data_IF_966619767654
#
_entry.id   IF_966619767654
#
_cell.length_a   1.000
_cell.length_b   1.000
_cell.length_c   1.000
_cell.angle_alpha   90.00
_cell.angle_beta   90.00
_cell.angle_gamma   90.00
#
_symmetry.space_group_name_H-M   'P 1'
#
loop_
_entity.id
_entity.type
_entity.pdbx_description
1 polymer ?
#
# COMPACT_ATOMS: atom_id res chain seq x y z
N UNK A 1 27.29 -62.32 -58.05
CA UNK A 1 26.20 -60.97 -57.64
C UNK A 1 27.14 -60.42 -56.42
N UNK A 2 27.80 -59.84 -56.44
CA UNK A 2 28.71 -58.40 -54.90
C UNK A 2 27.74 -57.57 -54.81
N UNK A 3 27.63 -57.48 -53.52
CA UNK A 3 26.68 -56.17 -52.88
C UNK A 3 28.05 -55.69 -51.98
N UNK A 4 27.94 -54.54 -53.10
CA UNK A 4 28.45 -53.39 -51.90
C UNK A 4 27.62 -53.06 -50.69
N UNK A 5 28.02 -52.93 -49.67
CA UNK A 5 27.54 -52.88 -48.44
C UNK A 5 28.33 -51.04 -48.40
N UNK A 6 27.17 -50.16 -48.88
CA UNK A 6 28.18 -48.28 -48.54
C UNK A 6 27.98 -48.62 -46.46
N UNK A 7 29.04 -48.03 -46.17
CA UNK A 7 29.63 -47.81 -44.88
C UNK A 7 28.51 -46.32 -44.41
N UNK A 8 27.86 -46.37 -43.66
CA UNK A 8 27.59 -44.78 -43.87
C UNK A 8 28.66 -43.66 -42.44
N UNK A 9 29.10 -43.03 -43.95
CA UNK A 9 29.86 -41.63 -43.15
C UNK A 9 29.53 -41.13 -41.81
N UNK A 10 30.48 -41.02 -41.59
CA UNK A 10 30.87 -40.26 -40.12
C UNK A 10 30.00 -39.14 -39.78
N UNK A 11 28.33 -39.15 -39.57
CA UNK A 11 27.75 -38.36 -38.94
C UNK A 11 28.15 -37.51 -37.80
N UNK A 12 29.16 -37.61 -37.24
CA UNK A 12 29.46 -37.45 -35.99
C UNK A 12 29.36 -36.28 -35.76
N UNK A 13 30.08 -35.55 -36.00
CA UNK A 13 30.35 -33.93 -36.45
C UNK A 13 29.30 -33.35 -35.94
N UNK A 14 27.85 -32.98 -36.81
CA UNK A 14 26.71 -32.83 -37.19
C UNK A 14 26.17 -33.49 -35.39
N UNK A 15 26.20 -34.04 -35.07
CA UNK A 15 25.08 -34.31 -33.79
C UNK A 15 25.51 -33.64 -32.81
N UNK A 16 27.10 -33.43 -32.53
CA UNK A 16 27.29 -32.87 -31.60
C UNK A 16 27.50 -31.36 -31.51
N UNK A 17 26.84 -30.53 -33.22
CA UNK A 17 26.76 -29.30 -33.18
C UNK A 17 25.47 -28.62 -32.91
N UNK A 18 24.32 -29.84 -32.84
CA UNK A 18 23.16 -29.66 -32.87
C UNK A 18 22.91 -30.30 -31.62
N UNK A 19 23.42 -31.20 -30.77
CA UNK A 19 23.67 -31.38 -29.21
C UNK A 19 23.86 -30.06 -29.00
N UNK A 20 24.92 -29.31 -28.82
CA UNK A 20 25.14 -27.84 -28.43
C UNK A 20 24.26 -26.51 -28.76
N UNK A 21 23.47 -27.16 -29.78
CA UNK A 21 22.68 -25.75 -30.03
C UNK A 21 21.33 -26.14 -29.27
N UNK A 22 20.91 -26.84 -29.22
CA UNK A 22 19.76 -27.79 -27.90
C UNK A 22 20.24 -27.25 -26.34
N UNK A 23 21.60 -27.73 -26.27
CA UNK A 23 22.07 -26.95 -24.48
C UNK A 23 21.83 -25.53 -24.58
N UNK A 24 22.36 -24.95 -25.33
CA UNK A 24 22.29 -23.31 -25.67
C UNK A 24 20.68 -23.23 -25.75
N UNK A 25 19.67 -23.58 -26.11
CA UNK A 25 17.89 -22.82 -26.23
C UNK A 25 17.82 -23.55 -24.73
N UNK A 26 18.17 -24.36 -24.51
CA UNK A 26 17.42 -25.13 -22.89
C UNK A 26 17.75 -24.40 -21.78
N UNK A 27 19.34 -23.70 -22.41
CA UNK A 27 19.66 -22.54 -20.93
C UNK A 27 19.31 -21.29 -20.92
N UNK A 28 18.68 -20.45 -22.26
CA UNK A 28 18.49 -19.59 -22.86
C UNK A 28 17.14 -19.47 -21.96
N UNK A 29 16.24 -20.74 -21.84
CA UNK A 29 14.89 -20.87 -21.49
C UNK A 29 14.76 -20.87 -20.13
N UNK A 30 15.32 -21.79 -19.33
CA UNK A 30 15.94 -21.55 -17.74
C UNK A 30 16.81 -20.29 -17.40
N UNK A 31 17.03 -19.57 -17.84
CA UNK A 31 17.27 -18.68 -17.29
C UNK A 31 16.28 -17.33 -17.51
N UNK A 32 15.47 -17.12 -18.62
CA UNK A 32 13.88 -16.85 -18.87
C UNK A 32 13.18 -16.82 -17.56
N UNK A 33 12.90 -18.47 -17.53
CA UNK A 33 12.10 -18.64 -16.51
C UNK A 33 12.36 -18.46 -15.01
N UNK A 34 13.44 -18.50 -14.92
CA UNK A 34 14.18 -17.96 -13.06
C UNK A 34 13.86 -16.30 -13.04
N UNK A 35 14.05 -15.65 -14.09
CA UNK A 35 13.95 -14.23 -14.09
C UNK A 35 12.49 -13.96 -14.11
N UNK A 36 11.72 -14.56 -14.59
CA UNK A 36 9.84 -14.24 -14.10
C UNK A 36 9.96 -14.45 -12.96
N UNK A 37 10.10 -16.08 -12.36
CA UNK A 37 10.19 -16.16 -10.69
C UNK A 37 10.41 -15.13 -9.87
N UNK A 38 11.79 -14.87 -9.99
CA UNK A 38 12.14 -13.55 -9.02
C UNK A 38 11.24 -12.22 -9.00
N UNK A 39 10.91 -12.08 -10.79
CA UNK A 39 10.26 -10.93 -10.38
C UNK A 39 8.76 -11.16 -10.02
N UNK A 40 7.97 -12.36 -9.89
CA UNK A 40 6.69 -12.47 -9.25
C UNK A 40 7.59 -12.51 -7.56
N UNK A 41 8.26 -12.87 -6.84
CA UNK A 41 8.45 -13.16 -5.42
C UNK A 41 8.39 -11.77 -4.71
N UNK A 42 9.18 -10.77 -5.67
CA UNK A 42 9.64 -9.38 -5.93
C UNK A 42 8.20 -8.43 -5.62
N UNK A 43 7.18 -8.35 -6.58
CA UNK A 43 5.62 -7.99 -6.93
C UNK A 43 4.60 -8.59 -5.32
N UNK A 44 5.30 -10.47 -5.53
CA UNK A 44 4.40 -10.62 -4.00
C UNK A 44 4.91 -10.01 -3.28
N UNK A 45 6.23 -10.15 -2.48
CA UNK A 45 6.37 -8.91 -1.31
C UNK A 45 5.99 -7.75 -1.13
N UNK A 46 6.05 -6.96 -2.05
CA UNK A 46 5.61 -5.43 -2.38
C UNK A 46 4.33 -5.16 -2.39
N UNK A 47 3.69 -6.36 -2.22
CA UNK A 47 1.84 -6.44 -2.66
C UNK A 47 1.82 -6.52 -0.91
N UNK A 48 2.50 -7.65 -0.04
CA UNK A 48 2.56 -8.21 1.20
C UNK A 48 2.97 -6.86 2.22
N UNK A 49 3.62 -5.79 1.49
CA UNK A 49 4.14 -4.65 2.58
C UNK A 49 2.67 -3.80 2.09
N UNK A 50 2.22 -3.96 0.90
CA UNK A 50 1.06 -2.31 0.78
C UNK A 50 0.10 -2.95 1.61
N UNK A 51 -0.46 -4.46 1.19
CA UNK A 51 -1.47 -4.95 2.37
C UNK A 51 -1.64 -4.38 3.85
N UNK A 52 -0.15 -5.15 4.58
CA UNK A 52 0.07 -4.26 5.91
C UNK A 52 0.31 -3.21 6.31
N UNK A 53 0.42 -2.34 5.13
CA UNK A 53 0.85 -0.64 5.59
C UNK A 53 -1.13 -0.31 5.55
N UNK A 54 -1.75 -0.87 4.79
CA UNK A 54 -3.29 -0.57 4.66
C UNK A 54 -4.24 -1.08 5.70
N UNK A 55 -3.64 -2.02 5.97
CA UNK A 55 -3.95 -2.63 7.90
C UNK A 55 -3.45 -1.74 8.81
N UNK A 56 -2.94 -1.39 8.61
CA UNK A 56 -2.33 -0.54 9.70
C UNK A 56 -3.07 0.53 9.79
N UNK A 57 -3.54 1.21 8.32
CA UNK A 57 -3.95 2.36 8.17
C UNK A 57 -5.83 2.52 9.12
N UNK A 58 -5.98 0.95 8.40
CA UNK A 58 -7.58 1.64 8.65
C UNK A 58 -7.61 0.70 10.30
N UNK A 59 -6.64 0.35 11.25
CA UNK A 59 -6.69 0.01 12.26
C UNK A 59 -6.64 1.37 13.06
N UNK A 60 -5.57 2.45 12.84
CA UNK A 60 -5.53 3.85 13.11
C UNK A 60 -6.77 4.26 12.85
N UNK A 61 -7.13 4.68 11.67
CA UNK A 61 -8.52 5.54 11.41
C UNK A 61 -9.54 4.96 12.13
N UNK A 62 -10.17 3.82 12.33
CA UNK A 62 -10.92 3.03 13.33
C UNK A 62 -10.72 3.53 15.22
N UNK A 63 -9.18 3.78 15.39
CA UNK A 63 -8.98 4.18 16.74
C UNK A 63 -9.55 5.44 16.78
N UNK A 64 -9.04 6.60 15.84
CA UNK A 64 -9.27 8.04 15.52
C UNK A 64 -10.74 8.29 15.60
N UNK A 65 -11.45 7.16 14.88
CA UNK A 65 -13.25 7.32 14.78
C UNK A 65 -13.52 6.87 16.15
N UNK A 66 -13.57 6.03 16.50
CA UNK A 66 -13.60 5.55 17.90
C UNK A 66 -12.97 6.60 19.13
N UNK A 67 -12.20 7.56 19.08
CA UNK A 67 -12.46 8.50 19.67
C UNK A 67 -12.80 9.58 19.69
N UNK A 68 -13.03 10.25 18.45
CA UNK A 68 -14.53 11.05 17.85
C UNK A 68 -15.60 10.65 18.92
N UNK A 69 -16.00 9.59 18.96
CA UNK A 69 -17.45 9.02 18.98
C UNK A 69 -17.81 9.24 20.74
N UNK A 70 -16.71 9.29 21.40
CA UNK A 70 -16.93 9.64 23.27
C UNK A 70 -17.30 10.72 22.84
N UNK A 71 -18.32 10.75 24.16
CA UNK A 71 -19.24 12.34 24.30
C UNK A 71 -18.44 12.90 24.96
N UNK A 72 -17.27 12.50 26.13
CA UNK A 72 -15.80 13.82 26.25
C UNK A 72 -15.26 14.16 25.22
N UNK A 73 -15.29 13.99 23.62
CA UNK A 73 -14.48 14.31 22.73
C UNK A 73 -14.58 15.83 22.30
N UNK A 74 -13.57 16.73 22.64
CA UNK A 74 -13.48 18.15 22.28
C UNK A 74 -12.31 18.37 21.58
N UNK A 75 -12.78 18.89 20.19
CA UNK A 75 -11.53 19.43 19.86
C UNK A 75 -11.92 21.19 18.93
N UNK A 76 -10.80 21.93 19.10
CA UNK A 76 -11.55 23.38 18.74
C UNK A 76 -11.56 22.82 16.88
N UNK A 77 -12.21 23.91 16.22
CA UNK A 77 -12.78 24.36 15.31
C UNK A 77 -11.49 24.77 14.68
N UNK A 78 -11.19 23.81 13.43
CA UNK A 78 -10.05 24.47 12.38
C UNK A 78 -10.48 25.67 11.57
N UNK A 79 -9.41 26.49 11.38
CA UNK A 79 -9.87 27.63 10.63
C UNK A 79 -8.54 28.09 9.51
N UNK A 80 -8.96 28.23 8.09
CA UNK A 80 -8.39 28.90 7.03
C UNK A 80 -7.52 27.52 6.71
N UNK A 81 -5.93 27.50 6.18
CA UNK A 81 -5.57 26.85 5.72
C UNK A 81 -5.45 25.11 6.50
N UNK A 82 -5.64 25.29 7.66
CA UNK A 82 -5.72 24.21 8.59
C UNK A 82 -6.52 23.38 8.50
N UNK A 83 -7.24 23.70 7.59
CA UNK A 83 -9.05 22.87 7.29
C UNK A 83 -8.66 21.86 5.65
N UNK A 84 -7.85 22.25 5.93
CA UNK A 84 -6.98 21.34 4.59
C UNK A 84 -6.82 19.99 4.97
N UNK A 85 -6.57 18.99 4.08
CA UNK A 85 -6.11 17.79 5.04
C UNK A 85 -4.22 17.73 5.21
N UNK A 86 -4.30 16.91 6.09
CA UNK A 86 -2.71 17.32 5.92
C UNK A 86 -1.39 16.72 5.56
N UNK A 87 -1.27 17.85 4.84
CA UNK A 87 0.33 17.48 4.04
C UNK A 87 1.29 16.42 4.25
N UNK A 88 1.39 16.38 5.19
CA UNK A 88 3.03 15.82 6.01
C UNK A 88 2.51 13.84 6.24
N UNK A 89 0.98 13.67 6.14
CA UNK A 89 0.65 12.45 5.86
C UNK A 89 1.90 11.59 5.21
N UNK A 90 2.03 12.32 4.04
CA UNK A 90 3.26 11.50 3.23
C UNK A 90 4.13 11.44 4.11
N UNK A 91 4.86 12.12 5.35
CA UNK A 91 6.27 11.79 5.55
C UNK A 91 6.16 11.75 7.28
N UNK A 92 4.88 11.95 8.08
CA UNK A 92 5.22 11.18 9.53
C UNK A 92 5.30 10.19 9.52
N UNK A 93 6.80 9.80 10.70
CA UNK A 93 7.23 9.11 11.40
C UNK A 93 7.16 9.02 12.47
N UNK A 94 6.63 9.91 13.41
CA UNK A 94 6.36 10.16 15.05
C UNK A 94 4.87 10.47 15.02
N UNK A 95 4.69 10.23 16.69
CA UNK A 95 3.85 11.23 17.45
C UNK A 95 4.45 12.83 17.42
N UNK A 96 3.09 13.58 17.68
CA UNK A 96 3.59 14.91 18.14
C UNK A 96 2.67 16.28 17.57
N UNK A 97 2.79 17.17 17.71
CA UNK A 97 1.96 18.23 16.95
C UNK A 97 2.41 18.85 15.98
N UNK A 98 1.80 18.87 14.87
CA UNK A 98 2.41 19.60 13.54
C UNK A 98 1.78 20.93 13.68
N UNK A 99 2.57 22.01 13.61
CA UNK A 99 2.17 23.68 13.66
C UNK A 99 1.78 24.33 12.58
N UNK A 100 1.92 23.50 11.21
CA UNK A 100 1.88 23.92 10.19
C UNK A 100 -0.18 23.32 9.41
N UNK A 101 -0.14 22.30 9.78
CA UNK A 101 -1.49 21.85 9.74
C UNK A 101 -2.47 22.01 11.00
N UNK A 102 -1.85 22.27 12.16
CA UNK A 102 -2.42 22.44 13.73
C UNK A 102 -3.23 21.17 14.05
N UNK A 103 -2.82 19.89 13.11
CA UNK A 103 -2.91 18.05 13.82
C UNK A 103 -1.62 18.07 14.97
N UNK A 104 -2.45 16.78 16.19
CA UNK A 104 -1.75 16.17 16.56
C UNK A 104 -1.42 14.77 16.12
N UNK A 105 -0.33 14.27 15.51
CA UNK A 105 -0.24 13.07 15.46
C UNK A 105 0.14 11.68 16.74
N UNK A 106 -1.36 10.70 16.71
CA UNK A 106 -1.02 10.11 17.96
C UNK A 106 -0.38 8.63 17.36
N UNK A 107 0.43 8.18 17.89
CA UNK A 107 0.39 6.39 17.81
C UNK A 107 -0.48 5.80 17.60
N UNK A 108 -0.45 4.49 16.89
CA UNK A 108 -0.95 3.90 17.34
C UNK A 108 -0.28 2.22 16.78
N UNK A 109 0.09 1.24 17.47
CA UNK A 109 1.13 0.03 17.15
C UNK A 109 1.65 0.49 15.91
N UNK A 110 1.57 0.09 14.96
CA UNK A 110 2.14 0.45 13.50
C UNK A 110 1.40 1.49 12.41
N UNK A 111 0.92 2.56 13.34
CA UNK A 111 0.34 3.64 12.53
C UNK A 111 0.51 4.98 13.48
N UNK A 112 -0.18 5.70 12.68
CA UNK A 112 -0.47 6.89 13.39
C UNK A 112 -1.62 7.53 12.82
N UNK A 113 -2.67 8.11 13.35
CA UNK A 113 -4.15 9.02 13.56
C UNK A 113 -3.69 10.20 13.93
N UNK A 114 -4.17 11.26 13.06
CA UNK A 114 -4.96 12.90 13.37
C UNK A 114 -6.29 13.36 12.83
N UNK A 115 -6.84 14.01 14.43
CA UNK A 115 -7.73 14.76 14.06
C UNK A 115 -8.44 16.17 13.58
N UNK A 116 -9.23 16.19 12.65
CA UNK A 116 -8.98 17.92 12.71
C UNK A 116 -10.85 17.93 12.67
N UNK A 117 -11.53 19.31 13.45
CA UNK A 117 -12.99 19.53 13.97
C UNK A 117 -12.92 20.40 12.13
N UNK A 118 -13.46 20.41 11.65
CA UNK A 118 -14.09 21.11 10.50
C UNK A 118 -15.32 21.81 10.57
N UNK A 119 -15.93 21.65 11.60
CA UNK A 119 -17.33 22.49 11.83
C UNK A 119 -18.38 22.06 11.86
N UNK A 120 -19.70 22.32 12.45
CA UNK A 120 -20.63 22.29 11.99
C UNK A 120 -21.35 22.48 11.34
N UNK A 121 -22.31 21.18 10.31
CA UNK A 121 -23.59 21.54 9.36
C UNK A 121 -24.62 20.75 9.46
N UNK A 122 -25.56 21.43 8.89
CA UNK A 122 -27.11 20.99 8.77
C UNK A 122 -27.50 19.97 8.23
N UNK A 123 -26.33 19.72 7.03
CA UNK A 123 -26.08 18.89 6.11
C UNK A 123 -25.52 17.95 5.47
N UNK A 124 -24.85 17.03 6.74
CA UNK A 124 -24.49 16.06 7.45
C UNK A 124 -25.40 14.94 6.55
N UNK A 125 -24.64 13.81 5.56
CA UNK A 125 -24.63 13.13 4.96
C UNK A 125 -25.13 11.95 6.05
N UNK A 126 -26.69 11.16 6.01
CA UNK A 126 -27.07 10.19 7.16
C UNK A 126 -27.24 10.44 8.60
N UNK A 127 -27.90 11.32 8.23
CA UNK A 127 -27.69 12.31 9.84
C UNK A 127 -29.48 13.21 9.83
N UNK A 128 -30.28 12.89 10.42
CA UNK A 128 -31.60 13.59 10.03
C UNK A 128 -32.14 14.46 10.50
N UNK A 129 -32.39 14.87 9.13
CA UNK A 129 -33.12 16.02 8.71
C UNK A 129 -33.21 16.85 9.54
N UNK A 130 -32.57 18.68 9.20
CA UNK A 130 -32.35 19.57 10.42
C UNK A 130 -31.37 19.46 11.82
N UNK A 131 -30.78 17.81 11.79
CA UNK A 131 -29.80 17.99 13.17
C UNK A 131 -28.52 18.63 12.75
N UNK A 132 -28.03 19.51 13.81
CA UNK A 132 -26.88 19.80 14.01
C UNK A 132 -25.99 18.65 13.87
N UNK A 133 -24.50 18.50 13.04
CA UNK A 133 -23.68 17.47 12.82
C UNK A 133 -22.40 18.36 13.46
N UNK A 134 -21.08 18.12 13.66
CA UNK A 134 -20.10 18.10 14.13
C UNK A 134 -19.12 17.50 12.84
N UNK A 135 -18.26 17.60 12.04
CA UNK A 135 -17.76 17.20 11.05
C UNK A 135 -16.09 16.85 11.32
N UNK A 136 -15.68 15.52 11.77
CA UNK A 136 -14.37 15.85 12.02
C UNK A 136 -13.49 14.95 10.62
N UNK A 137 -12.51 15.51 10.59
CA UNK A 137 -11.80 14.41 9.62
C UNK A 137 -11.00 13.64 10.21
N UNK A 138 -10.71 12.56 10.29
CA UNK A 138 -9.82 11.63 10.52
C UNK A 138 -8.79 11.26 9.40
N UNK A 139 -7.64 11.52 9.68
CA UNK A 139 -6.56 11.01 8.71
C UNK A 139 -5.51 9.86 8.91
N UNK A 140 -5.62 8.62 8.66
CA UNK A 140 -4.65 7.86 9.55
C UNK A 140 -3.65 7.31 8.65
N UNK A 141 -2.61 6.81 8.95
CA UNK A 141 -1.19 6.47 8.60
C UNK A 141 -0.77 5.40 9.13
N UNK A 142 -0.68 4.45 7.86
CA UNK A 142 0.02 2.95 8.19
C UNK A 142 1.25 2.41 7.68
N UNK A 143 2.31 2.13 8.32
CA UNK A 143 3.61 1.44 7.96
C UNK A 143 3.83 0.22 7.52
N UNK A 144 4.38 -0.43 6.70
CA UNK A 144 5.10 -1.19 6.76
C UNK A 144 6.47 -1.73 6.38
N UNK A 145 7.75 -1.89 6.81
CA UNK A 145 8.98 -1.85 5.93
C UNK A 145 8.70 -0.78 5.27
N UNK A 146 9.15 -0.67 3.97
CA UNK A 146 9.38 0.70 3.12
C UNK A 146 7.99 1.36 2.87
N UNK A 147 6.73 0.53 2.87
CA UNK A 147 5.15 0.76 2.64
C UNK A 147 4.53 1.51 3.45
N UNK A 148 4.10 2.62 3.12
CA UNK A 148 3.31 3.52 3.66
C UNK A 148 1.46 3.95 2.60
N UNK A 149 0.55 3.31 3.26
CA UNK A 149 -0.95 3.71 3.11
C UNK A 149 -1.18 4.82 4.08
N UNK A 150 -2.28 6.04 3.59
CA UNK A 150 -2.70 7.28 4.08
C UNK A 150 -4.15 6.86 3.86
N UNK A 151 -5.06 6.95 4.35
CA UNK A 151 -6.63 6.70 4.69
C UNK A 151 -7.21 7.78 5.52
N UNK A 152 -8.47 8.64 4.83
CA UNK A 152 -8.97 9.65 5.16
C UNK A 152 -10.59 9.04 5.52
N UNK A 153 -10.89 9.92 6.33
CA UNK A 153 -12.81 9.66 7.08
C UNK A 153 -13.39 11.06 7.36
N UNK A 154 -14.39 11.17 6.75
CA UNK A 154 -15.05 11.95 7.18
C UNK A 154 -16.28 11.87 8.73
N UNK A 155 -16.58 12.06 9.69
CA UNK A 155 -16.88 11.81 10.23
C UNK A 155 -17.98 12.70 10.74
N UNK A 156 -19.45 12.30 11.02
CA UNK A 156 -20.49 13.54 11.46
C UNK A 156 -20.80 12.87 12.74
N UNK A 157 -20.31 13.81 14.07
CA UNK A 157 -21.06 13.59 15.36
C UNK A 157 -22.57 14.53 15.74
N UNK A 158 -23.31 13.59 16.04
CA UNK A 158 -25.08 14.20 16.50
C UNK A 158 -25.07 14.42 17.50
#
# INVERSE_FOLDING_TARGET
>A
MTSYRTAPGAQRGMALLMSLVFLLLLTLIGISSMQNATLQEKMAGGLWLRNQSFQAAEMALRIGESAVQQDSYVLAACSGGQCAPPGESAAVSAAGHNSHSGVTWITTGNGFYAVQNLGTTLGAVHVPSNTSATLYRVTAVGLAGHSRSVLESIYAKY
#
